data_IF_211844275702
#
_entry.id   IF_211844275702
#
_cell.length_a   1.000
_cell.length_b   1.000
_cell.length_c   1.000
_cell.angle_alpha   90.00
_cell.angle_beta   90.00
_cell.angle_gamma   90.00
#
_symmetry.space_group_name_H-M   'P 1'
#
loop_
_entity.id
_entity.type
_entity.pdbx_description
1 polymer ?
#
# COMPACT_ATOMS: atom_id res chain seq x y z
N UNK A 1 -8.48 -0.75 -9.29
CA UNK A 1 -8.77 -1.31 -8.48
C UNK A 1 -10.01 -1.92 -8.71
N UNK A 2 -10.80 -1.01 -9.47
CA UNK A 2 -12.26 -1.68 -9.77
C UNK A 2 -12.44 -3.03 -11.09
N UNK A 3 -11.74 -2.83 -11.53
CA UNK A 3 -11.33 -4.19 -12.97
C UNK A 3 -11.86 -5.43 -12.06
N UNK A 4 -12.85 -6.12 -13.34
CA UNK A 4 -13.58 -7.24 -12.56
C UNK A 4 -12.32 -8.75 -12.46
N UNK A 5 -12.20 -9.34 -11.93
CA UNK A 5 -11.73 -10.51 -11.51
C UNK A 5 -12.61 -11.97 -11.49
N UNK A 6 -11.50 -12.87 -12.11
CA UNK A 6 -13.12 -14.38 -11.80
C UNK A 6 -14.04 -13.97 -12.24
N UNK A 7 -14.50 -13.21 -12.50
CA UNK A 7 -16.26 -13.22 -12.89
C UNK A 7 -17.19 -12.87 -12.22
N UNK A 8 -16.96 -12.58 -10.44
CA UNK A 8 -17.49 -11.56 -9.79
C UNK A 8 -16.51 -10.54 -8.64
N UNK A 9 -15.76 -11.46 -9.05
CA UNK A 9 -14.05 -10.41 -7.83
C UNK A 9 -14.32 -8.93 -8.42
N UNK A 10 -13.22 -7.79 -7.82
CA UNK A 10 -12.60 -7.22 -8.47
C UNK A 10 -11.19 -6.91 -7.83
N UNK A 11 -10.27 -6.07 -8.50
CA UNK A 11 -8.79 -5.99 -8.27
C UNK A 11 -8.97 -5.73 -6.87
N UNK A 12 -9.79 -4.94 -6.25
CA UNK A 12 -9.93 -4.36 -4.71
C UNK A 12 -10.04 -5.83 -3.83
N UNK A 13 -10.79 -6.58 -4.42
CA UNK A 13 -11.09 -7.93 -3.19
C UNK A 13 -9.52 -8.59 -2.98
N UNK A 14 -8.92 -8.50 -3.63
CA UNK A 14 -7.14 -8.91 -3.25
C UNK A 14 -6.42 -8.43 -1.72
N UNK A 15 -6.29 -7.01 -1.88
CA UNK A 15 -5.93 -6.03 -0.89
C UNK A 15 -6.63 -6.52 0.72
N UNK A 16 -8.06 -6.08 0.59
CA UNK A 16 -9.18 -6.12 1.36
C UNK A 16 -9.28 -7.76 2.01
N UNK A 17 -9.26 -9.02 1.29
CA UNK A 17 -8.95 -10.04 1.88
C UNK A 17 -7.61 -10.76 2.42
N UNK A 18 -6.54 -9.73 1.73
CA UNK A 18 -5.52 -10.08 2.43
C UNK A 18 -5.70 -9.41 3.77
N UNK A 19 -5.88 -8.57 4.05
CA UNK A 19 -6.42 -7.74 5.34
C UNK A 19 -7.15 -8.66 6.55
N UNK A 20 -8.34 -9.39 5.75
CA UNK A 20 -9.08 -10.11 6.80
C UNK A 20 -8.51 -10.86 6.84
N UNK A 21 -7.59 -11.52 6.04
CA UNK A 21 -7.16 -13.46 6.16
C UNK A 21 -5.63 -12.91 7.80
N UNK A 22 -5.46 -11.72 7.36
CA UNK A 22 -4.37 -11.17 8.80
C UNK A 22 -4.77 -10.72 9.86
N UNK A 23 -6.30 -10.57 10.10
CA UNK A 23 -7.38 -10.21 11.41
C UNK A 23 -7.26 -8.83 11.39
N UNK A 24 -7.15 -8.11 10.19
CA UNK A 24 -7.22 -6.68 9.91
C UNK A 24 -8.54 -6.35 9.84
N UNK A 25 -9.30 -5.58 10.40
CA UNK A 25 -10.59 -6.00 10.40
C UNK A 25 -11.33 -4.40 10.26
N UNK A 26 -10.18 -3.43 10.41
CA UNK A 26 -10.94 -2.06 9.96
C UNK A 26 -10.17 -1.71 8.86
N UNK A 27 -10.98 -0.92 7.98
CA UNK A 27 -10.10 -0.55 6.54
C UNK A 27 -10.92 0.52 6.10
N UNK A 28 -10.15 1.14 5.45
CA UNK A 28 -10.73 2.51 4.70
C UNK A 28 -10.36 2.26 3.05
N UNK A 29 -11.03 2.61 2.07
CA UNK A 29 -10.61 2.55 0.48
C UNK A 29 -11.03 4.18 0.67
N UNK A 30 -10.00 4.47 -0.04
CA UNK A 30 -9.58 5.99 -0.79
C UNK A 30 -9.80 5.58 -2.58
N UNK A 31 -11.16 6.47 -2.49
CA UNK A 31 -11.94 6.34 -3.96
C UNK A 31 -11.88 7.95 -4.13
N UNK A 32 -11.77 7.87 -5.55
CA UNK A 32 -11.37 9.64 -6.43
C UNK A 32 -12.58 9.55 -7.37
N UNK A 33 -11.87 8.95 -8.60
CA UNK A 33 -12.72 9.25 -9.76
C UNK A 33 -13.63 7.51 -10.23
N UNK A 34 -15.03 7.95 -10.92
CA UNK A 34 -15.47 6.99 -10.99
C UNK A 34 -15.87 5.56 -10.24
N UNK A 35 -16.37 5.77 -8.94
CA UNK A 35 -16.21 5.34 -8.05
C UNK A 35 -16.98 4.45 -7.67
N UNK A 36 -18.61 5.01 -7.91
CA UNK A 36 -20.09 4.68 -7.67
C UNK A 36 -19.83 2.72 -7.77
N UNK A 37 -19.55 2.12 -9.28
CA UNK A 37 -19.70 0.87 -9.45
C UNK A 37 -18.41 0.43 -8.28
N UNK A 38 -17.19 0.76 -7.94
CA UNK A 38 -16.44 0.42 -7.03
C UNK A 38 -17.43 0.42 -5.13
N UNK A 39 -17.84 1.43 -5.36
CA UNK A 39 -18.22 1.81 -4.00
C UNK A 39 -19.97 0.98 -3.86
N UNK A 40 -20.40 0.62 -4.59
CA UNK A 40 -21.35 -0.01 -4.76
C UNK A 40 -21.04 -1.74 -4.63
N UNK A 41 -19.55 -1.98 -5.21
CA UNK A 41 -19.36 -3.60 -5.23
C UNK A 41 -18.95 -3.66 -3.75
N UNK A 42 -18.61 -2.84 -2.95
CA UNK A 42 -17.91 -3.08 -1.71
C UNK A 42 -18.72 -2.71 -0.40
N UNK A 43 -19.73 -2.04 -0.40
CA UNK A 43 -20.97 -2.25 -0.34
C UNK A 43 -21.52 -3.57 -0.16
N UNK A 44 -22.41 -3.74 -0.95
CA UNK A 44 -22.70 -5.33 -1.13
C UNK A 44 -22.10 -6.95 -0.92
N UNK A 45 -20.56 -6.42 -0.64
CA UNK A 45 -19.45 -7.67 -0.61
C UNK A 45 -19.20 -8.11 0.38
N UNK A 46 -18.57 -6.83 1.84
CA UNK A 46 -18.41 -6.40 3.03
C UNK A 46 -19.54 -6.42 3.90
N UNK A 47 -20.12 -7.55 4.63
CA UNK A 47 -21.20 -7.07 5.72
C UNK A 47 -19.98 -8.00 6.54
N UNK A 48 -20.07 -6.78 7.90
CA UNK A 48 -20.30 -7.23 9.06
C UNK A 48 -20.81 -7.17 10.34
N UNK A 49 -21.09 -8.28 11.26
CA UNK A 49 -22.06 -7.72 12.56
C UNK A 49 -22.30 -6.88 12.88
N UNK A 50 -23.10 -6.45 13.50
CA UNK A 50 -23.34 -5.07 14.23
C UNK A 50 -22.66 -5.44 15.57
N UNK A 51 -22.39 -6.90 16.10
CA UNK A 51 -21.10 -6.80 17.21
C UNK A 51 -20.13 -6.86 17.07
N UNK A 52 -19.64 -6.29 15.58
CA UNK A 52 -17.99 -6.47 15.42
C UNK A 52 -17.60 -5.08 15.56
N UNK A 53 -16.28 -5.18 15.61
CA UNK A 53 -15.23 -3.61 15.48
C UNK A 53 -14.81 -3.72 13.92
N UNK A 54 -15.38 -4.54 13.13
CA UNK A 54 -14.81 -4.52 11.73
C UNK A 54 -15.39 -3.77 10.71
N UNK A 55 -14.91 -3.19 10.25
CA UNK A 55 -15.77 -2.66 8.76
C UNK A 55 -14.91 -2.31 7.07
N UNK A 56 -15.67 -2.23 6.41
CA UNK A 56 -14.66 -1.52 5.26
C UNK A 56 -15.36 -0.52 4.78
N UNK A 57 -15.07 0.63 5.43
CA UNK A 57 -15.37 2.35 5.07
C UNK A 57 -15.02 2.65 3.37
N UNK A 58 -15.45 4.06 2.73
CA UNK A 58 -14.86 4.13 1.15
C UNK A 58 -15.36 5.66 1.84
N UNK A 59 -13.82 6.31 1.69
CA UNK A 59 -13.99 7.47 1.99
C UNK A 59 -13.31 8.40 0.01
N UNK A 60 -14.28 8.79 -0.27
CA UNK A 60 -14.16 9.48 -1.52
C UNK A 60 -13.59 10.83 -1.43
N UNK A 61 -12.69 11.17 -2.12
CA UNK A 61 -12.16 12.45 -2.55
C UNK A 61 -13.14 13.51 -2.00
N UNK A 62 -12.96 14.73 -1.21
CA UNK A 62 -14.16 15.88 -1.16
C UNK A 62 -13.17 17.06 -1.56
N UNK A 63 -14.05 17.77 -2.06
CA UNK A 63 -13.74 19.21 -1.72
C UNK A 63 -13.92 19.73 -0.72
N UNK A 64 -13.00 20.75 0.01
CA UNK A 64 -13.70 21.37 1.10
C UNK A 64 -12.96 22.88 1.00
N UNK A 65 -13.55 23.64 1.74
CA UNK A 65 -12.84 25.11 1.19
C UNK A 65 -11.30 25.56 1.54
N UNK A 66 -10.95 24.43 2.57
CA UNK A 66 -9.42 24.14 2.88
C UNK A 66 -8.39 23.47 1.49
N UNK A 67 -9.05 22.57 0.96
CA UNK A 67 -8.85 21.58 -0.45
C UNK A 67 -9.94 21.80 -1.27
N UNK A 68 -9.46 22.29 -2.51
CA UNK A 68 -10.66 22.36 -3.72
C UNK A 68 -10.45 21.25 -4.73
N UNK A 69 -9.74 20.86 -4.61
CA UNK A 69 -8.99 19.78 -5.42
C UNK A 69 -8.99 18.42 -5.51
N UNK A 70 -9.06 17.78 -6.51
CA UNK A 70 -8.88 16.35 -6.59
C UNK A 70 -7.51 15.87 -5.36
N UNK A 71 -7.24 14.52 -4.90
CA UNK A 71 -6.01 14.28 -4.40
C UNK A 71 -4.89 14.05 -5.23
N UNK A 72 -3.56 14.96 -5.07
CA UNK A 72 -2.93 15.41 -6.31
C UNK A 72 -1.54 13.74 -6.07
N UNK A 73 -2.17 12.93 -5.70
CA UNK A 73 -1.10 11.42 -5.26
C UNK A 73 -1.88 10.63 -4.53
N UNK A 74 -1.30 9.45 -4.12
CA UNK A 74 -1.17 8.46 -3.57
C UNK A 74 -1.08 8.79 -1.99
N UNK A 75 -0.40 9.72 -1.62
CA UNK A 75 0.41 9.95 -0.44
C UNK A 75 -0.80 11.02 0.41
N UNK A 76 -0.90 12.04 -0.89
CA UNK A 76 -2.18 13.22 -1.05
C UNK A 76 -3.59 12.58 -0.17
N UNK A 77 -3.83 11.30 -0.54
CA UNK A 77 -4.80 10.65 -0.67
C UNK A 77 -5.19 10.58 0.96
N UNK A 78 -3.96 9.85 1.56
CA UNK A 78 -3.66 9.27 2.83
C UNK A 78 -3.79 10.51 4.18
N UNK A 79 -3.19 11.90 3.53
CA UNK A 79 -3.26 12.89 4.09
C UNK A 79 -4.17 13.78 4.07
N UNK A 80 -4.98 13.63 3.49
CA UNK A 80 -6.57 14.15 3.23
C UNK A 80 -7.42 13.68 4.14
N UNK A 81 -7.32 11.92 4.28
CA UNK A 81 -8.37 11.09 4.93
C UNK A 81 -7.94 10.75 6.51
N UNK A 82 -6.48 11.88 7.20
CA UNK A 82 -6.09 11.36 8.41
C UNK A 82 -7.47 11.46 9.19
N UNK A 83 -8.02 12.72 9.32
CA UNK A 83 -9.01 13.29 9.87
C UNK A 83 -9.95 12.08 10.32
N UNK A 84 -10.48 11.13 9.23
CA UNK A 84 -11.11 9.97 9.17
C UNK A 84 -10.47 9.06 10.09
N UNK A 85 -9.32 8.67 9.87
CA UNK A 85 -8.34 7.80 10.44
C UNK A 85 -7.86 7.67 11.92
N UNK A 86 -8.13 9.16 12.41
CA UNK A 86 -7.89 9.72 13.84
C UNK A 86 -8.39 9.39 14.95
N UNK A 87 -10.21 9.33 14.69
CA UNK A 87 -11.04 8.68 15.95
C UNK A 87 -10.72 7.17 16.18
N UNK A 88 -9.68 6.71 15.30
CA UNK A 88 -9.58 4.96 15.68
C UNK A 88 -8.23 4.66 16.43
N UNK A 89 -8.13 4.52 17.34
CA UNK A 89 -7.21 3.80 17.90
C UNK A 89 -6.28 3.00 17.37
N UNK A 90 -5.19 2.84 17.25
CA UNK A 90 -4.30 1.74 16.97
C UNK A 90 -2.95 2.44 16.77
N UNK A 91 -1.62 1.19 16.77
CA UNK A 91 -0.67 2.08 16.86
C UNK A 91 0.59 1.62 15.86
N UNK A 92 -0.71 1.30 14.68
CA UNK A 92 0.34 1.11 13.55
C UNK A 92 -1.16 1.45 12.67
N UNK A 93 -0.53 2.03 11.48
CA UNK A 93 -1.41 2.27 10.09
C UNK A 93 -0.65 1.33 8.68
N UNK A 94 -1.49 0.35 8.56
CA UNK A 94 -1.30 0.01 7.13
C UNK A 94 -1.80 0.40 5.83
N UNK A 95 -0.97 0.66 5.13
CA UNK A 95 -1.18 1.50 3.97
C UNK A 95 -1.14 0.35 2.46
N UNK A 96 -1.91 -0.19 1.96
CA UNK A 96 -2.18 -0.79 0.56
C UNK A 96 -2.25 -0.10 -0.70
N UNK A 97 -1.50 -0.48 -1.69
CA UNK A 97 -1.83 -0.24 -3.08
C UNK A 97 -3.26 -1.09 -3.46
N UNK A 98 -4.32 -0.34 -4.10
CA UNK A 98 -5.67 -1.35 -4.24
C UNK A 98 -5.69 -1.71 -6.08
N UNK A 99 -4.58 -2.06 -6.72
CA UNK A 99 -4.11 -2.19 -8.13
C UNK A 99 -3.28 -2.80 -8.66
N UNK A 100 -2.94 -3.97 -7.27
CA UNK A 100 -1.91 -5.43 -7.23
C UNK A 100 -2.41 -6.36 -6.90
N UNK A 101 -1.47 -7.24 -7.64
CA UNK A 101 -2.30 -9.13 -7.22
C UNK A 101 -1.56 -10.03 -6.42
N UNK A 102 -1.78 -9.95 -5.28
CA UNK A 102 -0.72 -10.57 -4.35
C UNK A 102 -1.37 -11.25 -3.22
N UNK A 103 -0.16 -12.25 -3.17
CA UNK A 103 -1.01 -12.29 -0.82
C UNK A 103 0.55 -12.41 -0.13
N UNK A 104 0.18 -11.61 0.89
CA UNK A 104 0.91 -11.16 1.95
C UNK A 104 0.43 -11.69 2.98
N UNK A 105 1.57 -11.70 3.97
CA UNK A 105 1.46 -12.10 5.51
C UNK A 105 1.92 -10.65 5.78
N UNK A 106 0.95 -10.01 6.26
CA UNK A 106 0.99 -8.51 7.02
C UNK A 106 1.47 -8.81 8.76
N UNK A 107 1.04 -9.71 9.22
CA UNK A 107 1.36 -10.11 10.64
C UNK A 107 3.09 -10.18 10.58
N UNK A 108 3.60 -10.81 10.35
CA UNK A 108 5.14 -11.24 9.73
C UNK A 108 5.98 -10.11 9.25
N UNK A 109 5.30 -9.31 8.16
CA UNK A 109 5.60 -7.69 8.30
C UNK A 109 6.00 -6.63 9.97
N UNK A 110 4.48 -6.49 10.35
CA UNK A 110 4.70 -6.39 11.37
C UNK A 110 5.64 -6.40 12.65
N UNK A 111 5.92 -7.72 12.57
CA UNK A 111 6.38 -8.42 13.74
C UNK A 111 8.25 -7.58 13.51
N UNK A 112 8.53 -7.84 12.00
CA UNK A 112 9.76 -7.43 11.26
C UNK A 112 9.73 -5.85 11.44
N UNK A 113 8.74 -4.74 11.45
CA UNK A 113 8.46 -3.55 11.76
C UNK A 113 8.57 -3.34 13.11
N UNK A 114 8.21 -4.28 14.30
CA UNK A 114 8.43 -4.16 15.37
C UNK A 114 9.85 -4.21 16.15
N UNK A 115 10.93 -5.43 15.41
CA UNK A 115 11.56 -6.22 15.82
C UNK A 115 12.87 -5.29 15.90
N UNK A 116 12.75 -4.74 14.42
CA UNK A 116 13.39 -3.63 14.39
C UNK A 116 13.49 -2.23 14.54
N UNK A 117 12.62 -2.07 15.27
CA UNK A 117 12.35 -0.91 16.23
C UNK A 117 12.08 0.17 14.63
N UNK A 118 11.42 -0.06 13.56
CA UNK A 118 11.58 1.18 12.21
C UNK A 118 10.15 1.74 12.66
N UNK A 119 10.59 3.10 12.11
CA UNK A 119 9.31 3.81 11.77
C UNK A 119 8.49 4.26 10.82
N UNK A 120 9.06 3.42 9.36
CA UNK A 120 7.99 3.03 8.28
C UNK A 120 8.71 1.79 8.20
N UNK A 121 7.90 0.69 7.41
CA UNK A 121 7.96 -0.21 6.71
C UNK A 121 7.40 -0.11 5.18
N UNK A 122 8.77 -0.57 4.20
CA UNK A 122 8.33 -0.60 3.07
C UNK A 122 8.13 -1.97 2.26
N UNK A 123 7.05 -2.78 1.81
CA UNK A 123 7.32 -4.08 1.27
C UNK A 123 7.86 -3.87 -0.48
N UNK A 124 9.02 -4.76 -0.55
CA UNK A 124 9.81 -4.59 -1.58
C UNK A 124 9.77 -5.97 -2.70
N UNK A 125 10.28 -5.54 -3.74
CA UNK A 125 9.81 -7.04 -4.73
C UNK A 125 11.18 -6.97 -5.92
N UNK A 126 12.21 -7.87 -5.93
CA UNK A 126 13.13 -7.14 -6.75
C UNK A 126 12.77 -7.24 -8.08
N UNK A 127 13.23 -6.42 -9.27
CA UNK A 127 12.84 -6.40 -10.73
C UNK A 127 13.75 -6.24 -11.96
N UNK A 128 13.79 -6.56 -12.81
CA UNK A 128 14.66 -6.53 -13.54
C UNK A 128 14.62 -4.96 -13.97
N UNK A 129 16.32 -4.79 -14.95
CA UNK A 129 16.26 -3.44 -15.02
C UNK A 129 15.32 -2.42 -16.08
N UNK A 130 14.93 -3.42 -16.83
CA UNK A 130 13.74 -2.78 -17.47
C UNK A 130 12.31 -2.51 -17.25
N UNK A 131 12.65 -3.05 -16.25
CA UNK A 131 10.70 -3.22 -15.41
C UNK A 131 11.29 -1.72 -14.20
N UNK A 132 12.31 -1.57 -14.01
CA UNK A 132 12.45 -0.75 -12.78
C UNK A 132 12.10 1.03 -12.91
N UNK A 133 11.96 1.19 -14.09
CA UNK A 133 11.28 2.94 -14.48
C UNK A 133 9.84 2.76 -14.49
N UNK A 134 9.27 2.12 -13.97
CA UNK A 134 8.02 1.88 -13.84
C UNK A 134 7.66 2.25 -12.31
N UNK A 135 8.79 1.57 -11.37
CA UNK A 135 8.72 1.84 -10.03
C UNK A 135 9.59 2.88 -9.05
N UNK A 136 8.89 2.69 -8.08
CA UNK A 136 9.53 3.79 -6.74
C UNK A 136 11.04 2.61 -6.79
N UNK A 137 12.20 2.86 -7.16
CA UNK A 137 13.28 2.01 -6.48
C UNK A 137 13.96 2.60 -5.49
N UNK A 138 14.43 1.42 -4.24
CA UNK A 138 15.08 1.83 -3.13
C UNK A 138 16.53 0.99 -2.98
N UNK A 139 17.22 2.06 -2.68
CA UNK A 139 18.35 1.72 -2.00
C UNK A 139 18.72 0.83 -0.56
N UNK A 140 19.12 -0.19 -0.07
CA UNK A 140 19.27 -0.48 0.99
C UNK A 140 20.15 -1.07 1.81
N UNK A 141 20.81 -0.99 3.25
CA UNK A 141 21.79 -1.30 3.80
C UNK A 141 21.15 -1.87 5.18
N UNK A 142 21.49 -2.88 4.96
CA UNK A 142 21.73 -4.28 6.06
C UNK A 142 19.86 -4.05 6.57
N UNK A 143 19.27 -3.70 5.48
CA UNK A 143 17.37 -3.85 5.33
C UNK A 143 16.88 -2.35 5.55
N UNK A 144 17.66 -1.63 6.48
CA UNK A 144 17.74 -0.12 5.97
C UNK A 144 17.77 0.59 4.89
N UNK A 145 16.46 1.67 4.52
CA UNK A 145 16.29 1.86 3.21
C UNK A 145 17.30 3.24 3.09
N UNK A 146 18.35 3.50 2.63
CA UNK A 146 19.36 4.60 2.17
C UNK A 146 18.94 5.84 1.27
N UNK A 147 18.26 5.52 -0.01
CA UNK A 147 17.52 5.91 -0.88
C UNK A 147 16.36 5.48 -1.46
N UNK A 148 15.66 6.53 -2.16
CA UNK A 148 14.55 6.30 -3.12
C UNK A 148 14.64 7.21 -4.27
N UNK A 149 14.47 6.56 -5.36
CA UNK A 149 13.86 7.57 -6.74
C UNK A 149 12.66 7.11 -7.02
N UNK A 150 11.47 7.90 -7.51
CA UNK A 150 10.51 7.72 -7.64
C UNK A 150 10.67 7.27 -9.58
N UNK A 151 10.84 6.32 -10.25
CA UNK A 151 10.37 6.23 -11.64
C UNK A 151 11.84 6.66 -12.48
N UNK A 152 12.50 5.93 -12.13
CA UNK A 152 14.26 6.41 -12.61
C UNK A 152 14.23 6.29 -14.06
N UNK A 153 14.93 7.49 -14.63
CA UNK A 153 15.23 7.13 -16.07
C UNK A 153 16.48 5.94 -16.01
N UNK A 154 16.47 5.02 -17.26
CA UNK A 154 16.94 4.50 -17.50
C UNK A 154 18.68 4.78 -17.46
N UNK A 155 19.37 6.14 -17.48
CA UNK A 155 20.99 6.58 -17.37
C UNK A 155 21.03 6.37 -16.09
N UNK A 156 20.56 6.25 -14.85
CA UNK A 156 20.62 6.67 -13.74
C UNK A 156 20.70 5.01 -12.90
N UNK A 157 20.03 4.22 -14.00
CA UNK A 157 19.70 3.03 -13.02
C UNK A 157 21.04 2.38 -12.51
N UNK A 158 21.82 2.40 -13.50
CA UNK A 158 23.24 1.62 -12.71
C UNK A 158 23.92 2.39 -11.31
N UNK A 159 23.45 3.18 -11.24
CA UNK A 159 23.11 3.73 -9.65
C UNK A 159 22.67 3.39 -8.61
N UNK A 160 21.57 2.09 -8.81
CA UNK A 160 20.48 2.32 -8.21
C UNK A 160 20.31 0.17 -7.57
N UNK A 161 21.64 -0.42 -8.18
CA UNK A 161 21.37 -1.99 -7.96
C UNK A 161 21.62 -1.77 -6.51
N UNK A 162 20.83 -3.18 -5.88
CA UNK A 162 20.68 -3.33 -4.71
C UNK A 162 21.15 -4.94 -3.86
N UNK A 163 21.02 -5.34 -2.87
CA UNK A 163 21.88 -6.40 -2.94
C UNK A 163 20.27 -7.48 -2.84
N UNK A 164 19.75 -8.06 -3.81
CA UNK A 164 18.52 -8.84 -3.58
C UNK A 164 19.11 -10.01 -3.42
N UNK A 165 19.99 -10.90 -3.27
CA UNK A 165 20.47 -11.89 -2.66
C UNK A 165 20.85 -12.76 -4.26
N UNK A 166 21.42 -13.73 -3.69
CA UNK A 166 22.01 -14.77 -5.02
C UNK A 166 21.26 -14.97 -5.98
N UNK A 167 20.27 -15.29 -6.23
CA UNK A 167 18.89 -16.14 -6.44
C UNK A 167 18.13 -14.94 -7.29
N UNK A 168 18.35 -13.73 -7.29
CA UNK A 168 17.34 -12.83 -7.76
C UNK A 168 18.25 -12.02 -8.63
N UNK A 169 19.81 -12.05 -8.21
CA UNK A 169 20.62 -11.59 -8.64
C UNK A 169 20.86 -12.87 -10.25
N UNK A 170 21.19 -13.84 -10.41
CA UNK A 170 21.37 -15.38 -10.85
C UNK A 170 19.87 -14.72 -12.10
N UNK A 171 18.83 -14.11 -11.42
CA UNK A 171 17.27 -13.66 -12.07
C UNK A 171 17.60 -12.49 -13.35
N UNK A 172 18.78 -11.72 -13.16
CA UNK A 172 18.77 -10.45 -13.55
C UNK A 172 17.77 -9.31 -12.94
N UNK A 173 17.64 -9.79 -11.58
CA UNK A 173 16.69 -8.93 -10.99
C UNK A 173 17.41 -8.36 -9.60
N UNK A 174 17.94 -7.26 -10.12
CA UNK A 174 18.91 -6.56 -8.99
C UNK A 174 18.29 -4.79 -8.87
N UNK A 175 17.18 -4.89 -8.83
CA UNK A 175 17.03 -3.61 -7.95
C UNK A 175 15.77 -3.82 -7.18
N UNK A 176 15.39 -2.92 -6.20
CA UNK A 176 14.14 -3.54 -5.23
C UNK A 176 13.33 -2.28 -5.32
N UNK A 177 12.02 -3.17 -5.99
CA UNK A 177 10.95 -2.15 -6.45
C UNK A 177 10.07 -1.93 -5.03
N UNK A 178 9.58 -0.70 -4.86
CA UNK A 178 8.20 -0.71 -3.87
C UNK A 178 7.02 -0.92 -3.98
N UNK A 179 6.35 -1.82 -3.45
CA UNK A 179 5.21 -2.79 -3.75
C UNK A 179 4.07 -1.58 -3.97
N UNK A 180 4.45 -0.25 -3.23
CA UNK A 180 3.26 0.59 -2.15
C UNK A 180 2.33 -0.04 -1.21
N UNK A 181 3.16 -0.95 -0.69
CA UNK A 181 2.59 -1.27 0.68
C UNK A 181 3.67 -0.50 2.04
N UNK A 182 3.11 -0.22 2.75
CA UNK A 182 3.86 0.62 3.72
C UNK A 182 3.30 -0.19 5.22
N UNK A 183 3.83 -0.07 6.06
CA UNK A 183 3.81 0.31 7.44
C UNK A 183 4.09 1.40 8.04
N UNK A 184 3.27 2.41 8.41
CA UNK A 184 3.48 3.33 9.71
C UNK A 184 3.83 2.98 11.09
N UNK A 185 4.54 3.97 12.10
CA UNK A 185 3.85 4.10 13.26
C UNK A 185 2.49 5.26 13.22
N UNK A 186 2.05 4.84 14.39
CA UNK A 186 0.79 6.28 14.15
C UNK A 186 1.32 7.62 14.55
N UNK A 187 2.38 7.61 15.11
CA UNK A 187 2.77 8.97 16.32
C UNK A 187 3.22 9.91 14.71
N UNK A 188 3.73 8.84 13.76
CA UNK A 188 4.58 9.73 12.70
C UNK A 188 3.58 10.48 11.70
N UNK A 189 2.22 10.19 11.91
CA UNK A 189 1.25 10.48 10.79
C UNK A 189 -0.19 11.15 11.71
N UNK A 190 0.05 11.63 12.88
CA UNK A 190 -0.39 12.71 13.69
C UNK A 190 0.61 13.92 14.45
#
# INVERSE_FOLDING_TARGET
PAVPIAGKYRLVDIPISNCLNNGIGRMFVLTQFNSASLNRHIKNTYHFSAFSKAFVDILAAEQTPDSPGWFQGTADAVRQSLRHIEPFESDYILILSGDQLYQMDFANMLDNHKALGADISVATIPVAQREAPEFGILKSDEGLITSFIEKPKKEVLQDWVSDTGEEMKAAGRDYLASMGIYIFNRNLMF
#
